data_IF_958462127640
#
_entry.id   IF_958462127640
#
_cell.length_a   1.000
_cell.length_b   1.000
_cell.length_c   1.000
_cell.angle_alpha   90.00
_cell.angle_beta   90.00
_cell.angle_gamma   90.00
#
_symmetry.space_group_name_H-M   'P 1'
#
loop_
_entity.id
_entity.type
_entity.pdbx_description
1 polymer ?
#
# COMPACT_ATOMS: atom_id res chain seq x y z
N UNK A 1 -21.53 -74.70 -68.65
CA UNK A 1 -21.25 -73.27 -69.68
C UNK A 1 -20.96 -72.25 -68.84
N UNK A 2 -19.60 -71.89 -68.37
CA UNK A 2 -19.16 -70.69 -67.87
C UNK A 2 -18.66 -69.59 -68.27
N UNK A 3 -18.96 -68.59 -68.03
CA UNK A 3 -18.31 -67.45 -68.72
C UNK A 3 -16.88 -66.59 -67.62
N UNK A 4 -15.99 -66.76 -67.98
CA UNK A 4 -15.06 -65.96 -66.83
C UNK A 4 -15.23 -64.08 -67.25
N UNK A 5 -14.95 -63.72 -66.38
CA UNK A 5 -15.18 -62.12 -66.57
C UNK A 5 -13.83 -61.61 -66.07
N UNK A 6 -12.92 -60.81 -66.77
CA UNK A 6 -11.55 -60.66 -66.70
C UNK A 6 -11.44 -59.19 -65.52
N UNK A 7 -10.89 -59.37 -64.61
CA UNK A 7 -10.38 -57.97 -63.63
C UNK A 7 -9.69 -56.72 -64.32
N UNK A 8 -10.26 -55.94 -64.62
CA UNK A 8 -9.59 -54.85 -64.82
C UNK A 8 -9.00 -54.25 -63.75
N UNK A 9 -7.26 -53.95 -63.48
CA UNK A 9 -6.89 -53.03 -62.77
C UNK A 9 -7.28 -51.50 -62.79
N UNK A 10 -7.56 -51.24 -61.68
CA UNK A 10 -7.69 -49.43 -61.89
C UNK A 10 -6.69 -48.99 -61.26
N UNK A 11 -5.78 -48.23 -61.53
CA UNK A 11 -4.70 -47.65 -61.02
C UNK A 11 -5.51 -46.69 -59.77
N UNK A 12 -4.99 -46.54 -58.86
CA UNK A 12 -5.37 -45.60 -57.32
C UNK A 12 -4.57 -44.20 -57.73
N UNK A 13 -4.80 -43.53 -58.22
CA UNK A 13 -4.15 -41.82 -58.37
C UNK A 13 -4.51 -41.32 -56.54
N UNK A 14 -3.18 -41.42 -56.05
CA UNK A 14 -3.61 -40.70 -54.30
C UNK A 14 -3.05 -39.21 -54.33
N UNK A 15 -4.18 -38.19 -54.25
CA UNK A 15 -4.55 -36.96 -54.22
C UNK A 15 -3.97 -36.61 -52.90
N UNK A 16 -2.72 -36.51 -52.71
CA UNK A 16 -1.79 -35.90 -51.15
C UNK A 16 -2.69 -34.09 -51.56
N UNK A 17 -3.47 -34.01 -50.26
CA UNK A 17 -4.27 -32.99 -49.22
C UNK A 17 -3.16 -32.25 -48.54
N UNK A 18 -2.29 -31.30 -49.47
CA UNK A 18 -1.67 -30.98 -48.49
C UNK A 18 -2.30 -29.85 -47.36
N UNK A 19 -2.28 -30.10 -45.99
CA UNK A 19 -3.24 -29.43 -45.44
C UNK A 19 -2.23 -28.16 -44.54
N UNK A 20 -2.44 -26.69 -45.48
CA UNK A 20 -1.65 -25.50 -44.75
C UNK A 20 -2.18 -24.88 -43.49
N UNK A 21 -1.87 -25.54 -42.41
CA UNK A 21 -2.19 -24.86 -40.77
C UNK A 21 -1.51 -23.60 -41.20
N UNK A 22 -2.29 -22.48 -41.68
CA UNK A 22 -1.79 -21.22 -40.81
C UNK A 22 -1.92 -20.94 -39.12
N UNK A 23 -1.09 -21.16 -38.80
CA UNK A 23 -1.31 -20.57 -37.19
C UNK A 23 -1.15 -19.58 -37.04
N UNK A 24 -2.50 -19.00 -37.06
CA UNK A 24 -2.60 -17.53 -36.75
C UNK A 24 -1.93 -17.25 -35.10
N UNK A 25 -0.93 -16.34 -35.07
CA UNK A 25 -0.55 -16.17 -33.64
C UNK A 25 -1.42 -15.29 -33.12
N UNK A 26 -2.14 -15.88 -32.26
CA UNK A 26 -2.97 -14.75 -31.16
C UNK A 26 -1.81 -14.17 -30.10
N UNK A 27 -1.38 -12.83 -30.50
CA UNK A 27 -0.41 -12.23 -29.31
C UNK A 27 -1.44 -11.91 -28.11
N UNK A 28 -1.13 -13.05 -27.61
CA UNK A 28 -1.66 -12.50 -25.72
C UNK A 28 -1.69 -11.11 -25.54
N UNK A 29 -2.56 -10.36 -24.89
CA UNK A 29 -2.11 -9.10 -24.53
C UNK A 29 -1.01 -9.87 -23.69
N UNK A 30 -0.13 -8.67 -23.50
CA UNK A 30 1.37 -9.16 -22.67
C UNK A 30 0.49 -8.60 -21.23
N UNK A 31 -0.08 -9.26 -19.90
CA UNK A 31 -0.35 -8.95 -19.05
C UNK A 31 1.16 -8.39 -18.22
N UNK A 32 1.20 -7.12 -17.79
CA UNK A 32 2.24 -6.71 -16.96
C UNK A 32 3.09 -7.91 -15.97
N UNK A 33 4.03 -7.93 -16.32
CA UNK A 33 4.97 -9.07 -15.98
C UNK A 33 5.24 -8.33 -14.53
N UNK A 34 4.93 -8.99 -13.27
CA UNK A 34 4.89 -9.54 -12.26
C UNK A 34 6.77 -8.45 -11.92
N UNK A 35 6.82 -7.48 -10.79
CA UNK A 35 8.27 -6.99 -10.92
C UNK A 35 8.77 -8.03 -10.82
N UNK A 36 10.29 -8.21 -11.39
CA UNK A 36 10.97 -9.20 -10.86
C UNK A 36 11.49 -8.99 -9.33
N UNK A 37 11.57 -9.56 -8.10
CA UNK A 37 11.57 -9.21 -6.81
C UNK A 37 12.88 -8.53 -7.33
N UNK A 38 13.24 -7.10 -7.09
CA UNK A 38 14.73 -6.66 -6.96
C UNK A 38 15.62 -6.85 -5.78
N UNK A 39 16.93 -7.08 -5.92
CA UNK A 39 18.01 -7.23 -5.14
C UNK A 39 17.41 -5.67 -4.35
N UNK A 40 17.67 -5.87 -2.68
CA UNK A 40 17.56 -5.05 -1.66
C UNK A 40 16.22 -5.20 -1.04
N UNK A 41 16.14 -4.19 0.30
CA UNK A 41 15.92 -4.23 1.28
C UNK A 41 14.90 -2.92 1.55
N UNK A 42 13.10 -2.91 2.19
CA UNK A 42 12.67 -1.83 2.09
C UNK A 42 13.21 -1.40 3.78
N UNK A 43 13.24 -0.19 3.91
CA UNK A 43 13.56 0.67 5.67
C UNK A 43 12.80 0.98 5.67
N UNK A 44 12.05 1.01 7.09
CA UNK A 44 11.23 1.08 8.06
C UNK A 44 11.65 1.90 9.04
N UNK A 45 11.50 3.53 9.09
CA UNK A 45 11.79 3.73 10.09
C UNK A 45 10.54 5.19 11.22
N UNK A 46 10.24 4.75 12.32
CA UNK A 46 9.40 5.38 13.09
C UNK A 46 9.46 6.33 13.34
N UNK A 47 8.99 7.59 13.49
CA UNK A 47 9.61 9.31 13.31
C UNK A 47 8.39 9.58 14.34
N UNK A 48 7.71 8.68 15.10
CA UNK A 48 6.70 8.84 16.00
C UNK A 48 5.02 9.39 15.70
N UNK A 49 3.98 8.58 16.72
CA UNK A 49 2.70 8.66 15.94
C UNK A 49 2.71 8.10 15.26
N UNK A 50 1.65 8.44 13.64
CA UNK A 50 1.23 7.76 12.66
C UNK A 50 2.97 8.12 11.62
N UNK A 51 4.11 9.12 12.02
CA UNK A 51 5.13 9.21 11.14
C UNK A 51 6.05 8.29 11.50
N UNK A 52 6.00 7.75 9.55
CA UNK A 52 6.81 6.50 9.15
C UNK A 52 8.20 7.29 8.09
N UNK A 53 8.90 6.91 7.86
CA UNK A 53 10.02 6.59 6.37
C UNK A 53 10.01 5.74 6.20
N UNK A 54 9.63 5.24 5.12
CA UNK A 54 9.91 4.29 4.06
C UNK A 54 10.95 4.31 3.14
N UNK A 55 11.89 3.73 2.86
CA UNK A 55 13.03 4.05 1.74
C UNK A 55 12.77 2.78 1.01
N UNK A 56 12.85 2.98 -0.03
CA UNK A 56 12.68 2.03 -1.31
C UNK A 56 14.44 1.29 -1.24
N UNK A 57 14.64 -0.24 -1.60
CA UNK A 57 15.66 -0.76 -2.43
C UNK A 57 16.62 0.47 -3.16
N UNK A 58 15.91 1.18 -4.18
CA UNK A 58 16.30 2.26 -4.70
C UNK A 58 16.44 3.60 -4.22
N UNK A 59 16.26 3.55 -2.95
CA UNK A 59 16.32 4.88 -2.16
C UNK A 59 15.51 6.18 -2.31
N UNK A 60 13.59 5.46 -2.78
CA UNK A 60 12.95 6.20 -2.95
C UNK A 60 12.37 6.36 -1.77
N UNK A 61 11.70 7.70 -0.90
CA UNK A 61 11.92 8.03 0.07
C UNK A 61 10.41 8.56 0.20
N UNK A 62 9.17 7.94 0.80
CA UNK A 62 7.96 7.92 1.26
C UNK A 62 7.98 7.94 2.88
N UNK A 63 6.88 9.22 2.95
CA UNK A 63 6.53 9.83 4.51
C UNK A 63 5.14 9.44 4.64
N UNK A 64 4.77 8.93 6.47
CA UNK A 64 3.41 8.92 6.35
C UNK A 64 2.97 10.59 7.25
N UNK A 65 1.92 10.85 7.10
CA UNK A 65 1.15 11.01 8.45
C UNK A 65 2.43 12.81 8.96
N UNK A 66 3.25 13.20 8.27
CA UNK A 66 4.49 13.82 9.11
C UNK A 66 4.11 14.88 9.94
N UNK A 67 3.76 14.44 10.92
CA UNK A 67 3.86 15.48 12.17
C UNK A 67 4.93 16.06 12.67
N UNK A 68 5.86 17.08 12.65
CA UNK A 68 6.92 17.78 12.69
C UNK A 68 6.99 18.32 14.22
N UNK A 69 6.21 18.40 14.85
CA UNK A 69 6.01 18.81 15.88
C UNK A 69 5.47 17.67 17.40
N UNK A 70 5.77 16.53 16.92
CA UNK A 70 5.62 15.59 17.57
C UNK A 70 6.10 15.33 18.88
N UNK A 71 5.39 15.59 20.06
CA UNK A 71 5.88 16.05 21.39
C UNK A 71 6.83 14.90 22.09
N UNK A 72 6.59 13.29 21.43
CA UNK A 72 7.43 12.02 21.82
C UNK A 72 8.94 11.84 20.54
N UNK A 73 8.77 12.88 19.86
CA UNK A 73 10.22 13.10 18.72
C UNK A 73 10.14 13.96 17.68
N UNK A 74 10.36 15.08 17.54
CA UNK A 74 9.87 16.06 16.93
C UNK A 74 11.20 16.22 15.89
N UNK A 75 10.62 15.89 15.00
CA UNK A 75 11.81 15.99 13.51
C UNK A 75 12.20 17.52 12.75
N UNK A 76 13.58 18.16 12.58
CA UNK A 76 13.76 18.79 11.70
C UNK A 76 13.43 18.87 10.63
N UNK A 77 12.91 19.80 9.32
CA UNK A 77 12.55 19.72 8.40
C UNK A 77 14.03 19.55 7.50
N UNK A 78 15.37 20.01 7.84
CA UNK A 78 16.61 19.52 7.16
C UNK A 78 17.02 17.87 6.75
N UNK A 79 15.95 16.95 7.98
CA UNK A 79 15.76 15.71 7.69
C UNK A 79 15.70 15.30 6.82
N UNK A 80 14.14 15.83 5.98
CA UNK A 80 13.07 15.42 5.52
C UNK A 80 13.60 16.13 3.92
N UNK A 81 14.61 17.03 3.77
CA UNK A 81 14.76 17.42 2.43
C UNK A 81 14.92 16.67 1.09
N UNK A 82 14.90 14.98 1.61
CA UNK A 82 14.98 13.74 0.00
C UNK A 82 14.02 13.47 0.38
N UNK A 83 12.54 13.80 0.95
CA UNK A 83 11.62 13.03 0.75
C UNK A 83 10.61 13.44 -0.56
N UNK A 84 10.28 11.68 -1.14
CA UNK A 84 9.95 11.68 -2.95
C UNK A 84 8.46 12.10 -2.73
N UNK A 85 7.73 11.48 -1.77
CA UNK A 85 6.40 11.03 -1.66
C UNK A 85 5.97 11.10 0.15
N UNK A 86 4.37 12.23 0.24
CA UNK A 86 4.29 12.14 1.45
C UNK A 86 2.69 11.69 1.45
N UNK A 87 2.65 11.34 2.47
CA UNK A 87 0.76 10.00 2.04
C UNK A 87 0.13 11.08 3.38
N UNK A 88 -1.02 12.02 3.25
CA UNK A 88 -1.43 12.27 4.51
C UNK A 88 -3.40 11.51 4.31
N UNK A 89 -3.49 10.39 5.25
CA UNK A 89 -4.75 9.94 4.86
C UNK A 89 -5.98 10.67 5.35
N UNK A 90 -5.96 10.91 6.45
CA UNK A 90 -7.26 12.52 6.61
C UNK A 90 -6.27 13.70 7.09
N UNK A 91 -7.46 14.62 7.57
CA UNK A 91 -7.15 16.37 8.06
C UNK A 91 -6.91 16.77 9.09
N UNK A 92 -6.96 15.27 10.22
CA UNK A 92 -6.79 15.78 11.65
C UNK A 92 -5.24 16.24 12.15
N UNK A 93 -4.93 16.98 13.04
CA UNK A 93 -3.78 18.31 12.66
C UNK A 93 -2.74 16.85 13.07
N UNK A 94 -2.74 15.88 13.67
CA UNK A 94 -1.47 14.66 13.86
C UNK A 94 -1.55 13.98 12.93
N UNK A 95 -2.17 13.64 12.08
CA UNK A 95 -2.15 12.61 10.88
C UNK A 95 -2.31 13.52 9.84
N UNK A 96 -2.35 14.63 9.64
CA UNK A 96 -2.10 15.76 8.74
C UNK A 96 -0.83 15.69 8.55
N UNK A 97 -0.14 16.59 9.82
CA UNK A 97 0.90 17.07 10.09
C UNK A 97 1.67 18.29 9.15
N UNK A 98 2.61 18.37 8.52
CA UNK A 98 3.05 19.69 8.26
C UNK A 98 3.99 18.85 6.48
N UNK A 99 2.41 18.44 5.34
CA UNK A 99 2.95 18.26 4.01
C UNK A 99 3.55 19.26 3.56
N UNK A 100 2.88 20.68 3.72
CA UNK A 100 2.95 22.00 3.02
C UNK A 100 4.95 22.27 2.80
N UNK A 101 5.17 22.17 3.88
CA UNK A 101 6.44 22.83 4.71
C UNK A 101 7.28 21.53 4.18
N UNK A 102 7.52 20.45 3.94
CA UNK A 102 7.84 19.42 3.73
C UNK A 102 8.03 19.86 2.36
N UNK A 103 7.03 19.77 1.37
CA UNK A 103 7.31 19.52 0.30
C UNK A 103 7.79 20.83 -0.54
N UNK A 104 7.76 22.27 0.35
CA UNK A 104 8.33 23.06 -0.11
C UNK A 104 9.83 22.99 -0.22
N UNK A 105 10.56 22.37 1.10
CA UNK A 105 12.16 21.94 0.99
C UNK A 105 12.28 20.60 -0.10
N UNK A 106 11.77 19.88 0.14
CA UNK A 106 11.98 18.54 -0.32
C UNK A 106 11.59 18.53 -1.98
N UNK A 107 10.71 19.22 -2.62
CA UNK A 107 10.19 18.70 -4.07
C UNK A 107 9.32 17.45 -3.68
N UNK A 108 8.92 17.13 -2.57
CA UNK A 108 8.05 16.06 -2.52
C UNK A 108 6.59 16.20 -3.11
N UNK A 109 6.16 14.86 -3.49
CA UNK A 109 4.65 15.03 -3.99
C UNK A 109 3.42 14.61 -2.74
N UNK A 110 2.49 15.57 -2.86
CA UNK A 110 1.84 15.14 -1.45
C UNK A 110 0.75 14.56 -1.95
N UNK A 111 0.12 12.98 -1.81
CA UNK A 111 -0.88 12.15 -2.21
C UNK A 111 -1.64 11.95 -1.01
N UNK A 112 -2.98 12.60 -1.26
CA UNK A 112 -4.02 12.86 -0.53
C UNK A 112 -5.48 13.03 -0.91
N UNK A 113 -6.25 12.87 0.00
CA UNK A 113 -7.74 12.96 -1.18
C UNK A 113 -8.11 14.18 -1.81
N UNK A 114 -8.80 14.21 -2.59
CA UNK A 114 -9.03 16.01 -3.20
C UNK A 114 -9.59 16.65 -2.74
N UNK A 115 -10.24 16.56 -1.55
CA UNK A 115 -11.19 17.88 -1.04
C UNK A 115 -10.00 19.03 -0.22
N UNK A 116 -8.98 17.48 0.64
CA UNK A 116 -7.90 17.74 1.64
C UNK A 116 -6.56 18.68 0.68
N UNK A 117 -6.56 17.93 -0.32
CA UNK A 117 -5.29 18.22 -1.58
C UNK A 117 -5.77 19.86 -1.81
N UNK A 118 -6.86 19.87 -2.01
CA UNK A 118 -7.12 21.31 -2.21
C UNK A 118 -7.14 22.66 -1.18
N UNK A 119 -7.44 21.98 0.04
CA UNK A 119 -7.04 23.03 0.99
C UNK A 119 -5.61 23.43 1.09
N UNK A 120 -5.20 21.84 1.05
CA UNK A 120 -3.55 22.39 1.16
C UNK A 120 -3.13 22.92 -0.18
N UNK A 121 -3.64 23.31 -1.23
CA UNK A 121 -3.22 23.96 -2.52
C UNK A 121 -3.39 25.48 -2.02
N UNK A 122 -4.28 25.73 -1.12
CA UNK A 122 -5.07 27.06 -1.00
C UNK A 122 -4.23 27.26 -0.19
N UNK A 123 -3.41 26.71 1.13
CA UNK A 123 -2.47 27.03 1.87
C UNK A 123 -0.80 26.54 1.92
N UNK A 124 -0.53 26.98 0.26
CA UNK A 124 0.52 27.00 0.15
C UNK A 124 1.26 26.13 -0.69
N UNK A 125 0.83 24.81 -1.11
CA UNK A 125 0.92 23.38 -1.26
C UNK A 125 0.94 24.02 -3.08
N UNK A 126 2.29 23.25 -3.57
CA UNK A 126 2.40 23.76 -5.41
C UNK A 126 1.43 22.93 -6.16
N UNK A 127 0.84 23.55 -6.82
CA UNK A 127 -0.23 22.32 -8.07
C UNK A 127 -0.04 21.25 -8.41
N UNK A 128 1.72 21.61 -8.83
CA UNK A 128 2.04 20.48 -9.35
C UNK A 128 2.60 19.40 -8.06
N UNK A 129 2.82 19.83 -7.20
CA UNK A 129 2.98 18.43 -6.15
C UNK A 129 1.83 17.75 -5.71
N UNK A 130 0.77 18.23 -5.54
CA UNK A 130 -0.41 17.69 -5.49
C UNK A 130 -0.74 15.96 -6.23
N UNK A 131 -0.68 15.33 -6.02
CA UNK A 131 -1.38 13.81 -6.58
C UNK A 131 -2.52 13.18 -5.63
N UNK A 132 -3.84 13.32 -6.27
CA UNK A 132 -5.11 13.05 -5.86
C UNK A 132 -5.11 11.70 -5.79
N UNK A 133 -5.35 11.24 -4.23
CA UNK A 133 -5.84 9.96 -3.43
C UNK A 133 -6.96 9.50 -3.72
N UNK A 134 -7.72 9.04 -4.82
CA UNK A 134 -9.30 8.53 -5.06
C UNK A 134 -9.10 7.30 -4.64
N UNK A 135 -10.44 6.82 -3.63
CA UNK A 135 -10.48 5.83 -3.15
C UNK A 135 -10.73 4.49 -3.91
N UNK A 136 -10.13 3.56 -4.76
CA UNK A 136 -10.15 2.80 -5.78
C UNK A 136 -8.74 3.28 -6.69
N UNK A 137 -7.92 4.42 -6.75
CA UNK A 137 -7.05 4.66 -7.13
C UNK A 137 -6.11 3.77 -6.90
N UNK A 138 -5.54 3.48 -8.27
CA UNK A 138 -3.70 2.91 -8.29
C UNK A 138 -2.92 3.81 -9.70
N UNK A 139 -1.95 3.99 -9.24
CA UNK A 139 -0.96 4.47 -10.04
C UNK A 139 0.57 4.15 -9.33
N UNK A 140 1.44 4.34 -10.11
CA UNK A 140 2.90 3.94 -10.16
C UNK A 140 3.76 5.46 -10.39
N UNK A 141 4.55 5.97 -9.27
CA UNK A 141 5.15 6.63 -9.37
C UNK A 141 6.91 6.43 -8.68
N UNK A 142 8.31 6.81 -9.35
CA UNK A 142 9.39 6.53 -9.62
C UNK A 142 9.89 4.87 -8.63
N UNK A 143 8.53 3.89 -9.59
CA UNK A 143 8.97 2.60 -9.60
C UNK A 143 7.98 2.28 -8.15
N UNK A 144 7.11 2.78 -7.25
CA UNK A 144 6.45 2.40 -6.32
C UNK A 144 5.32 2.40 -6.84
N UNK A 145 4.56 1.17 -6.57
CA UNK A 145 2.80 1.40 -6.71
C UNK A 145 2.50 2.10 -5.38
N UNK A 146 1.08 2.92 -5.64
CA UNK A 146 0.24 2.84 -4.70
C UNK A 146 -0.84 2.39 -4.82
N UNK A 147 -1.82 2.29 -4.00
CA UNK A 147 -2.98 1.49 -4.30
C UNK A 147 -3.84 2.11 -3.02
N UNK A 148 -4.86 3.25 -3.39
CA UNK A 148 -5.84 3.72 -2.30
C UNK A 148 -6.92 3.16 -2.21
N UNK A 149 -6.98 2.27 -0.49
CA UNK A 149 -8.19 1.94 -0.09
C UNK A 149 -8.89 2.92 0.76
N UNK A 150 -10.18 2.81 1.18
CA UNK A 150 -10.61 3.26 2.37
C UNK A 150 -10.20 3.35 3.73
N UNK A 151 -10.29 4.67 4.37
CA UNK A 151 -10.12 4.81 5.77
C UNK A 151 -11.57 4.92 6.19
N UNK A 152 -12.05 4.33 7.50
CA UNK A 152 -13.34 4.41 8.05
C UNK A 152 -12.60 5.31 9.18
N UNK A 153 -12.97 6.85 9.05
CA UNK A 153 -12.33 7.38 9.85
C UNK A 153 -12.79 9.01 9.74
N UNK A 154 -12.95 10.24 10.38
CA UNK A 154 -13.62 11.24 10.22
C UNK A 154 -12.57 12.16 9.55
N UNK A 155 -12.94 12.66 8.70
CA UNK A 155 -11.51 14.08 8.06
C UNK A 155 -12.12 15.45 7.75
N UNK A 156 -12.09 15.83 9.10
CA UNK A 156 -12.95 17.05 9.39
C UNK A 156 -11.62 17.93 9.77
N UNK A 157 -11.36 18.92 8.54
CA UNK A 157 -10.56 20.16 9.29
C UNK A 157 -10.38 20.76 10.54
N UNK A 158 -9.65 21.20 11.34
CA UNK A 158 -9.50 21.98 12.25
C UNK A 158 -10.56 23.30 12.18
N UNK A 159 -10.47 23.88 11.21
CA UNK A 159 -11.60 24.78 10.85
C UNK A 159 -13.24 24.63 10.31
N UNK A 160 -13.30 23.03 10.96
CA UNK A 160 -14.83 22.34 10.76
C UNK A 160 -14.94 22.45 9.33
N UNK A 161 -14.48 22.19 8.24
CA UNK A 161 -14.55 21.94 6.62
C UNK A 161 -14.20 20.41 6.24
N UNK A 162 -15.08 20.04 5.38
CA UNK A 162 -14.62 18.71 5.26
C UNK A 162 -13.22 17.80 4.51
N UNK A 163 -12.72 17.74 5.13
CA UNK A 163 -11.41 16.87 4.40
C UNK A 163 -12.00 16.30 3.51
N UNK A 164 -12.84 15.22 2.86
CA UNK A 164 -13.28 14.67 1.99
C UNK A 164 -13.67 13.12 2.66
N UNK A 165 -13.36 11.88 1.96
CA UNK A 165 -13.13 10.81 2.51
C UNK A 165 -11.73 10.23 2.83
N UNK A 166 -11.74 10.01 4.24
CA UNK A 166 -10.41 9.29 4.75
C UNK A 166 -9.73 7.94 3.65
N UNK A 167 -8.50 8.32 3.45
CA UNK A 167 -7.48 7.21 2.94
C UNK A 167 -6.67 5.71 3.21
N UNK A 168 -6.75 5.09 3.30
CA UNK A 168 -5.38 3.98 3.37
C UNK A 168 -4.65 3.88 2.21
N UNK A 169 -3.17 3.18 2.29
CA UNK A 169 -2.64 3.24 1.26
C UNK A 169 -1.75 1.68 1.07
N UNK A 170 -1.79 1.09 -0.05
CA UNK A 170 -0.98 -0.29 0.38
C UNK A 170 0.36 0.26 -1.13
N UNK A 171 1.26 0.31 -0.54
CA UNK A 171 2.59 0.50 -0.74
C UNK A 171 3.31 -0.24 -1.53
N UNK A 172 3.57 -0.44 -2.90
CA UNK A 172 4.42 -1.80 -3.26
C UNK A 172 5.34 -1.58 -3.93
N UNK A 173 6.89 -1.55 -3.25
CA UNK A 173 8.25 -1.26 -3.68
C UNK A 173 8.35 -2.34 -4.82
N UNK A 174 9.70 -1.57 -5.29
CA UNK A 174 9.88 -2.13 -6.83
C UNK A 174 10.80 -3.78 -6.42
N UNK A 175 10.52 -4.11 -5.06
CA UNK A 175 11.03 -5.44 -4.72
C UNK A 175 9.91 -6.20 -4.83
N UNK A 176 8.92 -5.53 -4.95
CA UNK A 176 7.63 -6.55 -4.38
C UNK A 176 7.29 -6.41 -3.20
N UNK A 177 8.00 -5.59 -2.42
CA UNK A 177 7.23 -5.85 -0.49
C UNK A 177 6.80 -4.70 -0.76
N UNK A 178 5.35 -5.31 0.09
CA UNK A 178 4.04 -4.54 0.37
C UNK A 178 4.04 -3.29 1.93
N UNK A 179 3.63 -2.62 2.09
CA UNK A 179 3.25 -2.35 3.12
C UNK A 179 1.88 -1.48 3.11
N UNK A 180 1.06 -2.17 4.06
CA UNK A 180 -0.21 -1.43 4.51
C UNK A 180 0.03 -0.40 5.78
N UNK A 181 -0.47 0.66 4.87
CA UNK A 181 -0.42 1.82 6.02
C UNK A 181 -2.48 2.31 6.34
N UNK A 182 -2.84 2.21 7.37
CA UNK A 182 -4.39 2.03 7.09
C UNK A 182 -5.22 3.26 7.43
N UNK A 183 -4.11 4.42 7.62
CA UNK A 183 -4.78 6.44 8.06
C UNK A 183 -5.79 5.87 8.86
N UNK A 184 -5.25 5.23 10.05
CA UNK A 184 -6.44 5.40 11.23
C UNK A 184 -7.56 4.37 10.92
N UNK A 185 -7.40 4.07 9.82
CA UNK A 185 -9.24 3.33 10.32
C UNK A 185 -9.65 3.14 11.57
N UNK A 186 -10.60 2.83 11.10
CA UNK A 186 -11.58 1.92 12.35
C UNK A 186 -11.92 0.18 11.58
N UNK A 187 -12.46 -0.14 12.63
CA UNK A 187 -12.87 -1.98 12.22
C UNK A 187 -14.21 -1.41 10.68
N UNK A 188 -13.43 -2.20 9.79
CA UNK A 188 -14.36 -2.54 8.42
C UNK A 188 -14.15 -4.08 7.90
N UNK A 189 -14.82 -4.42 7.36
CA UNK A 189 -14.92 -5.58 7.14
C UNK A 189 -14.25 -5.97 5.54
N UNK A 190 -14.32 -4.69 5.12
CA UNK A 190 -13.56 -4.61 3.87
C UNK A 190 -11.89 -4.79 3.65
N UNK A 191 -11.41 -4.62 4.75
CA UNK A 191 -9.97 -4.86 5.86
C UNK A 191 -10.16 -6.33 5.47
N UNK A 192 -10.63 -7.49 5.03
CA UNK A 192 -9.99 -8.83 5.04
C UNK A 192 -10.46 -8.81 3.75
N UNK A 193 -10.69 -8.33 2.73
CA UNK A 193 -10.58 -8.26 1.05
C UNK A 193 -9.28 -7.83 0.51
N UNK A 194 -9.21 -6.43 1.42
CA UNK A 194 -8.34 -5.83 0.41
C UNK A 194 -6.87 -6.44 0.80
N UNK A 195 -7.00 -7.07 2.51
CA UNK A 195 -5.58 -7.94 2.58
C UNK A 195 -5.22 -9.24 1.38
N UNK A 196 -6.03 -10.00 1.22
CA UNK A 196 -6.41 -10.56 0.56
C UNK A 196 -6.10 -10.69 -0.83
N UNK A 197 -6.22 -9.44 -1.38
CA UNK A 197 -6.19 -8.72 -3.08
C UNK A 197 -4.98 -7.98 -2.89
N UNK A 198 -4.40 -7.46 -2.27
CA UNK A 198 -3.10 -6.97 -2.09
C UNK A 198 -2.05 -7.51 -1.61
N UNK A 199 -2.28 -8.38 -0.20
CA UNK A 199 -1.29 -9.63 0.33
C UNK A 199 -0.32 -8.53 0.82
N UNK A 200 -0.34 -7.43 1.66
CA UNK A 200 0.48 -6.77 2.01
C UNK A 200 1.61 -7.67 3.51
N UNK A 201 2.69 -7.50 3.05
CA UNK A 201 4.33 -8.05 3.99
C UNK A 201 4.17 -7.63 5.76
N UNK A 202 3.63 -6.38 5.58
CA UNK A 202 3.65 -5.52 6.75
C UNK A 202 2.36 -4.83 6.96
N UNK A 203 2.02 -4.38 7.85
CA UNK A 203 0.90 -3.63 7.80
C UNK A 203 1.18 -2.69 9.49
N UNK A 204 0.63 -1.35 8.94
CA UNK A 204 1.12 -0.17 9.81
C UNK A 204 -0.64 0.18 11.05
N UNK A 205 -1.06 -0.05 11.49
CA UNK A 205 -2.17 -0.02 12.08
C UNK A 205 -2.42 0.91 13.05
N UNK A 206 -3.83 1.69 13.21
CA UNK A 206 -4.11 2.86 14.14
C UNK A 206 -3.92 2.04 15.70
N UNK A 207 -3.69 2.62 16.77
CA UNK A 207 -3.65 2.17 18.46
C UNK A 207 -5.19 2.82 18.77
N UNK A 208 -5.09 3.61 18.26
CA UNK A 208 -5.73 4.95 18.92
C UNK A 208 -6.49 4.71 19.70
N UNK A 209 -6.39 4.21 21.04
CA UNK A 209 -7.18 4.57 22.44
C UNK A 209 -8.14 3.14 22.43
N UNK A 210 -8.02 2.33 20.97
CA UNK A 210 -8.95 1.57 20.90
C UNK A 210 -8.09 -0.02 20.98
N UNK A 211 -7.70 -0.68 22.20
CA UNK A 211 -6.70 -1.67 21.65
C UNK A 211 -7.72 -3.24 21.51
N UNK A 212 -8.62 -4.08 22.04
CA UNK A 212 -9.70 -4.40 21.38
C UNK A 212 -10.02 -3.84 19.74
N UNK A 213 -10.32 -3.06 19.13
CA UNK A 213 -10.74 -2.75 18.08
C UNK A 213 -9.62 -2.60 17.30
N UNK A 214 -8.09 -2.23 17.44
CA UNK A 214 -7.11 -2.64 16.74
C UNK A 214 -6.54 -4.26 16.85
N UNK A 215 -6.54 -4.95 17.68
CA UNK A 215 -6.67 -6.05 17.62
C UNK A 215 -7.18 -7.06 16.77
N UNK A 216 -8.61 -6.73 16.32
CA UNK A 216 -9.74 -7.33 15.64
C UNK A 216 -9.23 -6.69 14.32
N UNK A 217 -8.55 -5.04 13.97
CA UNK A 217 -8.29 -4.85 12.50
C UNK A 217 -7.40 -5.58 11.99
N UNK A 218 -6.37 -5.90 13.18
CA UNK A 218 -5.15 -6.81 12.61
C UNK A 218 -5.44 -8.24 12.22
N UNK A 219 -7.11 -8.87 13.06
CA UNK A 219 -7.65 -10.21 12.74
C UNK A 219 -8.06 -10.32 11.26
N UNK A 220 -8.56 -9.18 10.90
CA UNK A 220 -9.14 -9.15 9.48
C UNK A 220 -7.78 -9.34 8.88
N UNK A 221 -6.76 -8.40 8.51
CA UNK A 221 -5.91 -8.40 8.00
C UNK A 221 -5.27 -9.87 7.71
N UNK A 222 -5.13 -10.46 8.72
CA UNK A 222 -4.11 -11.86 8.77
C UNK A 222 -5.56 -13.16 7.84
N UNK A 223 -7.02 -12.92 8.12
CA UNK A 223 -7.89 -13.71 7.98
C UNK A 223 -7.47 -13.57 6.24
N UNK A 224 -7.43 -12.59 5.54
CA UNK A 224 -7.27 -12.12 4.56
C UNK A 224 -5.75 -12.22 3.59
N UNK A 225 -4.81 -12.52 4.29
CA UNK A 225 -3.62 -12.49 3.97
C UNK A 225 -3.06 -13.68 5.56
N UNK A 226 -2.94 -14.64 5.28
CA UNK A 226 -1.79 -15.48 6.10
C UNK A 226 -0.78 -15.39 5.84
N UNK A 227 -0.26 -14.76 5.26
CA UNK A 227 1.18 -14.52 4.95
C UNK A 227 1.41 -13.22 5.76
N UNK A 228 0.58 -12.43 6.11
CA UNK A 228 1.07 -11.26 7.03
C UNK A 228 2.13 -11.49 7.88
N UNK A 229 3.34 -11.00 8.11
CA UNK A 229 4.49 -11.32 9.09
C UNK A 229 4.52 -10.09 10.27
N UNK A 230 4.20 -9.03 9.99
CA UNK A 230 4.44 -7.72 10.74
C UNK A 230 3.16 -7.01 10.95
N UNK A 231 3.00 -6.71 12.22
CA UNK A 231 2.05 -5.81 12.75
C UNK A 231 2.42 -4.64 13.30
N UNK A 232 3.03 -3.19 13.01
CA UNK A 232 3.39 -2.28 13.95
C UNK A 232 1.67 -1.42 14.08
N UNK A 233 2.20 -0.92 15.43
CA UNK A 233 1.08 -0.32 15.73
C UNK A 233 1.19 1.31 15.89
N UNK A 234 0.82 2.24 15.21
CA UNK A 234 0.84 3.53 15.10
C UNK A 234 -0.07 4.29 15.90
N UNK A 235 0.05 5.37 15.61
CA UNK A 235 -1.20 6.51 16.04
C UNK A 235 -0.98 6.73 18.24
N UNK A 236 0.10 5.83 18.53
CA UNK A 236 0.47 5.89 19.94
C UNK A 236 2.17 6.60 20.01
N UNK A 237 2.82 6.01 21.28
CA UNK A 237 4.26 6.65 21.60
C UNK A 237 4.95 5.63 22.05
N UNK A 238 6.04 5.47 22.13
CA UNK A 238 7.10 4.93 22.81
C UNK A 238 6.85 4.44 24.13
N UNK A 239 6.81 3.32 24.90
CA UNK A 239 6.36 2.99 26.22
C UNK A 239 4.96 3.18 26.40
N UNK A 240 3.89 3.58 25.71
CA UNK A 240 2.94 3.65 26.12
C UNK A 240 1.76 2.44 26.57
N UNK A 241 1.28 2.95 27.58
CA UNK A 241 0.57 1.12 28.06
C UNK A 241 -0.59 0.81 27.10
N UNK A 242 -1.20 1.45 26.59
CA UNK A 242 -2.03 1.16 25.54
C UNK A 242 -1.35 0.01 24.59
N UNK A 243 0.54 0.17 24.34
CA UNK A 243 0.49 -0.92 23.82
C UNK A 243 0.79 -2.47 24.33
N UNK A 244 0.86 -2.41 25.81
CA UNK A 244 0.75 -3.53 26.51
C UNK A 244 -0.37 -4.23 26.23
N UNK A 245 -1.69 -3.33 26.53
CA UNK A 245 -2.91 -3.68 26.59
C UNK A 245 -3.05 -3.99 24.74
N UNK A 246 -3.03 -3.26 23.71
CA UNK A 246 -3.01 -3.85 22.39
C UNK A 246 -2.24 -5.54 22.24
N UNK A 247 -1.21 -5.44 22.49
CA UNK A 247 -0.43 -6.47 22.36
C UNK A 247 -1.07 -7.97 23.24
N UNK A 248 -1.92 -7.50 24.17
CA UNK A 248 -2.91 -8.39 25.21
C UNK A 248 -3.65 -8.89 24.27
N UNK A 249 -4.67 -8.18 23.81
CA UNK A 249 -5.53 -8.15 22.84
C UNK A 249 -5.06 -9.17 21.56
N UNK A 250 -3.89 -9.11 20.78
CA UNK A 250 -3.70 -9.83 20.02
C UNK A 250 -3.12 -11.18 20.49
N UNK A 251 -3.16 -11.78 21.72
CA UNK A 251 -2.57 -12.93 22.21
C UNK A 251 -3.99 -13.63 22.43
N UNK A 252 -4.77 -12.94 22.91
CA UNK A 252 -6.35 -13.66 22.91
C UNK A 252 -6.78 -13.96 21.43
N UNK A 253 -6.25 -13.44 20.71
CA UNK A 253 -6.73 -13.55 19.14
C UNK A 253 -6.15 -14.70 18.75
N UNK A 254 -4.48 -14.88 19.66
CA UNK A 254 -4.04 -16.11 18.99
C UNK A 254 -2.27 -15.47 18.07
N UNK A 255 -2.77 -13.82 17.66
CA UNK A 255 -1.99 -13.55 16.52
C UNK A 255 -0.57 -12.69 17.43
N UNK A 256 -0.61 -12.21 18.42
CA UNK A 256 0.52 -11.73 19.56
C UNK A 256 1.68 -11.60 18.75
N UNK A 257 2.08 -13.16 17.78
CA UNK A 257 3.51 -12.68 17.92
C UNK A 257 3.82 -11.95 15.98
N UNK A 258 2.82 -11.35 15.64
CA UNK A 258 2.83 -10.43 14.61
C UNK A 258 3.16 -8.89 15.18
N UNK A 259 3.28 -8.66 16.20
CA UNK A 259 3.21 -7.35 17.16
C UNK A 259 4.66 -6.79 17.14
N UNK A 260 5.01 -5.60 16.05
CA UNK A 260 6.44 -5.55 16.52
C UNK A 260 6.39 -4.06 16.68
N UNK A 261 7.30 -3.18 18.01
CA UNK A 261 7.20 -1.99 17.89
C UNK A 261 8.46 -1.15 18.24
N UNK A 262 8.31 -0.81 16.51
CA UNK A 262 9.73 -0.15 16.47
C UNK A 262 10.33 0.61 17.65
N UNK A 263 11.30 0.85 18.19
CA UNK A 263 12.28 1.70 18.32
C UNK A 263 11.91 3.25 17.99
N UNK A 264 12.42 4.24 18.44
CA UNK A 264 12.13 5.73 17.37
C UNK A 264 13.38 6.19 16.81
N UNK A 265 13.35 6.61 16.24
CA UNK A 265 14.14 6.73 14.96
C UNK A 265 15.63 5.80 14.58
N UNK A 266 15.04 4.42 14.93
CA UNK A 266 15.72 2.91 14.27
C UNK A 266 14.94 2.74 13.46
N UNK A 267 16.28 2.51 12.11
CA UNK A 267 16.20 1.72 10.67
C UNK A 267 15.51 0.50 10.67
N UNK A 268 14.62 -0.28 10.69
CA UNK A 268 14.57 -2.04 10.13
C UNK A 268 14.47 -2.00 8.49
N UNK A 269 15.14 -3.12 8.25
CA UNK A 269 15.17 -3.69 6.89
C UNK A 269 14.52 -4.70 7.50
N UNK A 270 13.41 -5.19 6.06
CA UNK A 270 12.09 -6.18 5.49
C UNK A 270 12.53 -6.53 4.58
#
# INVERSE_FOLDING_TARGET
MARAWSTGSASRATLALGLILLTLGWSSPGFAQAPTAGQGKVKVEWLGHEFYRLTSPKGVVVITSPWLANPDGPVSLDGLARTDFILVPNAHTDDMGNPVEIAAVSGATVITPAPLGRWLIANGLKQEQFRRAGIGDQFVLKGITFKIGPSAHDNTLATGADGGPAASFFITFENGFTVFFNGHSTLVADLALYATVYQPDLAILGLAGDPPEFAQVARLMTTGNPKLRTVIPSHTRPGAPILTEGKRELDRLGIGGLMFVPELKKVYEY
#
